data_IF_266178292763
#
_entry.id   IF_266178292763
#
_cell.length_a   1.000
_cell.length_b   1.000
_cell.length_c   1.000
_cell.angle_alpha   90.00
_cell.angle_beta   90.00
_cell.angle_gamma   90.00
#
_symmetry.space_group_name_H-M   'P 1'
#
loop_
_entity.id
_entity.type
_entity.pdbx_description
1 polymer ?
#
# COMPACT_ATOMS: atom_id res chain seq x y z
N UNK A 1 4.44 21.03 -5.19
CA UNK A 1 4.81 20.21 -3.36
C UNK A 1 3.94 18.68 -3.13
N UNK A 2 2.95 18.34 -3.60
CA UNK A 2 2.17 16.94 -3.83
C UNK A 2 2.79 16.13 -5.09
N UNK A 3 3.17 16.33 -6.07
CA UNK A 3 3.79 15.84 -7.05
C UNK A 3 5.66 15.11 -6.94
N UNK A 4 6.02 15.33 -5.71
CA UNK A 4 7.09 14.96 -5.42
C UNK A 4 6.61 13.34 -4.29
N UNK A 5 5.54 13.58 -3.85
CA UNK A 5 5.19 12.33 -3.09
C UNK A 5 4.45 11.37 -3.73
N UNK A 6 3.81 11.52 -4.90
CA UNK A 6 3.63 10.62 -5.48
C UNK A 6 4.44 9.66 -7.43
N UNK A 7 5.28 10.51 -7.04
CA UNK A 7 6.60 10.32 -8.07
C UNK A 7 7.51 9.25 -7.17
N UNK A 8 7.46 9.55 -5.66
CA UNK A 8 8.46 8.58 -4.99
C UNK A 8 7.71 7.49 -4.79
N UNK A 9 6.57 7.28 -4.61
CA UNK A 9 5.74 6.07 -4.79
C UNK A 9 5.74 5.19 -5.56
N UNK A 10 5.56 5.90 -7.15
CA UNK A 10 5.73 5.03 -8.29
C UNK A 10 7.33 4.85 -8.41
N UNK A 11 8.30 5.32 -8.22
CA UNK A 11 9.57 5.10 -8.39
C UNK A 11 10.05 3.92 -7.22
N UNK A 12 9.21 3.34 -5.95
CA UNK A 12 9.34 2.32 -4.64
C UNK A 12 8.99 1.45 -6.08
N UNK A 13 7.61 1.49 -6.44
CA UNK A 13 6.94 0.06 -7.56
C UNK A 13 7.62 -0.37 -8.57
N UNK A 14 8.50 0.52 -9.53
CA UNK A 14 9.30 0.37 -10.60
C UNK A 14 10.53 -0.16 -9.23
N UNK A 15 11.21 0.60 -9.17
CA UNK A 15 12.40 -0.24 -8.45
C UNK A 15 12.02 -1.92 -8.16
N UNK A 16 10.73 -1.72 -6.80
CA UNK A 16 10.96 -3.62 -6.83
C UNK A 16 10.60 -4.36 -8.06
N UNK A 17 10.20 -4.00 -9.00
CA UNK A 17 9.85 -4.94 -10.15
C UNK A 17 11.29 -5.05 -11.07
N UNK A 18 12.22 -3.98 -11.29
CA UNK A 18 13.70 -4.13 -11.36
C UNK A 18 14.08 -4.79 -10.56
N UNK A 19 13.87 -4.68 -9.39
CA UNK A 19 14.68 -6.44 -8.35
C UNK A 19 14.50 -7.84 -8.52
N UNK A 20 12.98 -7.62 -9.01
CA UNK A 20 11.94 -9.34 -8.90
C UNK A 20 12.61 -9.27 -10.49
N UNK A 21 12.85 -8.96 -11.93
CA UNK A 21 13.37 -8.85 -13.04
C UNK A 21 14.60 -9.98 -12.85
N UNK A 22 15.39 -10.04 -11.83
CA UNK A 22 16.29 -11.21 -11.47
C UNK A 22 16.19 -12.57 -11.49
N UNK A 23 14.36 -12.66 -10.68
CA UNK A 23 13.87 -13.92 -10.80
C UNK A 23 13.50 -14.27 -11.35
N UNK A 24 13.22 -13.73 -13.05
CA UNK A 24 12.37 -13.74 -14.03
C UNK A 24 11.33 -13.39 -14.09
N UNK A 25 10.89 -13.67 -15.45
CA UNK A 25 9.18 -13.15 -16.21
C UNK A 25 8.05 -13.06 -15.59
N UNK A 26 7.98 -14.83 -15.01
CA UNK A 26 6.87 -15.00 -14.60
C UNK A 26 6.50 -14.23 -12.85
N UNK A 27 7.88 -14.34 -12.23
CA UNK A 27 8.10 -13.29 -10.52
C UNK A 27 7.36 -11.77 -11.25
N UNK A 28 8.06 -11.18 -12.46
CA UNK A 28 7.86 -10.02 -12.48
C UNK A 28 6.25 -9.86 -12.89
N UNK A 29 6.33 -10.54 -13.62
CA UNK A 29 4.28 -11.15 -14.39
C UNK A 29 3.19 -10.87 -13.26
N UNK A 30 3.56 -11.94 -12.52
CA UNK A 30 3.12 -12.09 -10.97
C UNK A 30 2.81 -11.49 -9.67
N UNK A 31 3.65 -10.69 -9.79
CA UNK A 31 4.28 -9.07 -8.93
C UNK A 31 3.30 -8.24 -9.51
N UNK A 32 3.25 -7.65 -10.70
CA UNK A 32 2.34 -6.74 -11.40
C UNK A 32 1.10 -7.13 -11.11
N UNK A 33 0.50 -8.60 -11.62
CA UNK A 33 -0.97 -8.67 -10.96
C UNK A 33 -0.93 -8.46 -10.01
N UNK A 34 -0.53 -9.09 -9.06
CA UNK A 34 -0.76 -8.68 -7.35
C UNK A 34 -1.10 -6.81 -7.53
N UNK A 35 -0.14 -6.05 -7.77
CA UNK A 35 0.35 -4.81 -7.32
C UNK A 35 -1.08 -3.92 -8.37
N UNK A 36 -1.65 -4.77 -9.18
CA UNK A 36 -2.89 -4.07 -10.50
C UNK A 36 -4.05 -4.49 -8.93
N UNK A 37 -4.57 -5.67 -8.58
CA UNK A 37 -5.14 -5.52 -7.57
C UNK A 37 -5.01 -4.87 -6.91
N UNK A 38 -3.72 -4.41 -5.78
CA UNK A 38 -4.01 -3.98 -4.73
C UNK A 38 -4.15 -2.21 -5.01
N UNK A 39 -3.31 -2.07 -6.05
CA UNK A 39 -3.86 -0.42 -6.66
C UNK A 39 -5.34 -0.29 -6.79
N UNK A 40 -5.81 -1.63 -6.83
CA UNK A 40 -7.93 -1.07 -7.61
C UNK A 40 -8.39 -1.00 -6.37
N UNK A 41 -8.23 -1.87 -5.00
CA UNK A 41 -8.56 -1.52 -4.09
C UNK A 41 -8.45 -0.37 -2.91
N UNK A 42 -7.05 0.01 -3.20
CA UNK A 42 -6.29 1.27 -2.55
C UNK A 42 -7.14 2.27 -2.69
N UNK A 43 -8.11 2.85 -4.18
CA UNK A 43 -8.73 3.52 -4.35
C UNK A 43 -9.91 4.46 -3.88
N UNK A 44 -10.11 2.82 -2.75
CA UNK A 44 -11.19 3.43 -1.67
C UNK A 44 -10.69 4.11 -0.47
N UNK A 45 -9.49 3.67 0.61
CA UNK A 45 -9.13 3.80 1.55
C UNK A 45 -8.69 5.57 0.77
N UNK A 46 -7.90 5.63 -0.34
CA UNK A 46 -7.47 6.84 -1.01
C UNK A 46 -8.59 8.02 -0.99
N UNK A 47 -9.53 7.54 -1.57
CA UNK A 47 -10.34 8.68 -2.00
C UNK A 47 -10.97 9.16 -0.46
N UNK A 48 -11.45 8.07 0.31
CA UNK A 48 -11.75 8.91 1.63
C UNK A 48 -10.79 9.74 2.47
N UNK A 49 -9.45 9.44 2.43
CA UNK A 49 -8.14 10.35 2.83
C UNK A 49 -8.44 11.69 1.92
N UNK A 50 -8.50 11.82 0.97
CA UNK A 50 -8.44 12.63 -0.26
C UNK A 50 -10.04 13.36 0.51
N UNK A 51 -11.11 13.14 0.64
CA UNK A 51 -12.06 13.83 1.51
C UNK A 51 -11.85 14.41 3.31
N UNK A 52 -11.46 13.25 3.51
CA UNK A 52 -10.73 13.83 4.89
C UNK A 52 -9.79 15.31 4.87
N UNK A 53 -9.06 15.58 3.66
CA UNK A 53 -8.57 16.61 3.66
C UNK A 53 -9.08 17.65 3.93
N UNK A 54 -9.83 17.67 2.66
CA UNK A 54 -11.13 18.45 2.38
C UNK A 54 -11.69 19.47 3.93
N UNK A 55 -12.33 18.27 4.28
CA UNK A 55 -13.07 18.06 5.61
C UNK A 55 -12.43 19.05 6.86
N UNK A 56 -11.13 17.98 7.27
CA UNK A 56 -10.38 18.86 8.09
C UNK A 56 -9.72 19.93 8.09
N UNK A 57 -9.28 20.52 6.70
CA UNK A 57 -8.85 22.01 6.09
C UNK A 57 -10.44 23.12 6.46
N UNK A 58 -11.29 22.72 6.20
CA UNK A 58 -12.61 23.33 6.23
C UNK A 58 -12.89 23.66 7.72
N UNK A 59 -12.84 23.17 8.73
CA UNK A 59 -13.19 22.52 9.94
C UNK A 59 -11.93 23.72 10.94
N UNK A 60 -10.85 23.75 10.28
CA UNK A 60 -9.57 24.09 10.64
C UNK A 60 -10.01 25.33 10.30
N UNK A 61 -10.45 26.20 9.17
CA UNK A 61 -10.14 26.68 9.06
C UNK A 61 -12.09 27.97 9.68
N UNK A 62 -12.79 27.27 9.55
CA UNK A 62 -13.81 27.64 10.90
C UNK A 62 -13.30 27.80 12.11
N UNK A 63 -12.01 27.85 12.30
CA UNK A 63 -11.72 27.54 14.25
C UNK A 63 -12.01 26.56 14.98
N UNK A 64 -12.67 25.70 14.27
CA UNK A 64 -13.26 24.58 15.47
C UNK A 64 -12.59 22.51 15.13
N UNK A 65 -10.91 23.69 16.18
CA UNK A 65 -10.57 22.10 15.95
C UNK A 65 -10.71 20.74 16.68
N UNK A 66 -12.02 21.46 17.60
CA UNK A 66 -12.23 20.26 18.41
C UNK A 66 -12.65 18.83 17.34
N UNK A 67 -13.73 19.78 16.50
CA UNK A 67 -14.26 19.12 15.29
C UNK A 67 -13.70 18.59 14.18
N UNK A 68 -12.77 18.97 13.87
CA UNK A 68 -11.15 18.79 13.10
C UNK A 68 -10.75 17.66 13.42
N UNK A 69 -10.23 17.39 14.89
CA UNK A 69 -9.93 16.48 15.48
C UNK A 69 -11.05 14.75 15.33
N UNK A 70 -12.12 15.03 15.63
CA UNK A 70 -13.46 14.04 15.67
C UNK A 70 -13.24 13.73 13.97
N UNK A 71 -13.38 14.45 12.94
CA UNK A 71 -13.20 13.91 11.77
C UNK A 71 -11.76 13.57 11.39
N UNK A 72 -10.89 13.88 11.46
CA UNK A 72 -9.77 13.12 11.61
C UNK A 72 -9.91 11.53 11.79
N UNK A 73 -10.39 11.62 13.40
CA UNK A 73 -10.10 10.80 13.66
C UNK A 73 -11.29 9.11 12.93
N UNK A 74 -12.40 9.91 12.88
CA UNK A 74 -13.19 9.08 12.31
C UNK A 74 -12.94 8.80 10.50
N UNK A 75 -12.03 9.48 10.04
CA UNK A 75 -11.64 9.09 9.03
C UNK A 75 -10.34 8.00 8.97
N UNK A 76 -9.63 8.11 9.79
CA UNK A 76 -8.88 6.95 10.08
C UNK A 76 -9.71 5.14 10.42
N UNK A 77 -10.37 5.38 11.25
CA UNK A 77 -11.68 4.49 11.43
C UNK A 77 -12.06 3.80 10.24
N UNK A 78 -12.58 4.96 9.75
CA UNK A 78 -13.80 4.38 8.04
C UNK A 78 -12.56 3.77 7.33
N UNK A 79 -11.17 4.11 7.09
CA UNK A 79 -9.97 3.82 6.02
C UNK A 79 -9.90 2.84 6.76
N UNK A 80 -9.56 2.22 7.85
CA UNK A 80 -9.30 0.82 8.50
C UNK A 80 -10.32 -0.12 7.91
N UNK A 81 -11.42 0.38 8.36
CA UNK A 81 -12.89 -0.28 8.11
C UNK A 81 -12.98 -1.31 6.70
N UNK A 82 -12.85 0.07 5.55
CA UNK A 82 -12.65 0.13 4.78
C UNK A 82 -11.57 -1.06 3.61
N UNK A 83 -10.33 -0.98 4.49
CA UNK A 83 -9.19 -1.47 4.44
C UNK A 83 -9.26 -3.27 4.87
N UNK A 84 -9.99 -3.65 6.03
CA UNK A 84 -10.75 -4.95 6.33
C UNK A 84 -11.32 -5.30 5.61
N UNK A 85 -12.70 -4.75 5.01
CA UNK A 85 -13.25 -5.00 3.70
C UNK A 85 -12.62 -5.90 2.67
N UNK A 86 -11.60 -4.71 2.26
CA UNK A 86 -11.30 -5.07 1.24
C UNK A 86 -10.06 -6.15 1.42
N UNK A 87 -9.87 -6.19 2.53
CA UNK A 87 -8.66 -7.45 2.93
C UNK A 87 -9.54 -8.92 2.74
N UNK A 88 -10.71 -8.74 3.32
CA UNK A 88 -12.04 -9.65 3.42
C UNK A 88 -12.28 -10.21 2.09
N UNK A 89 -12.61 -9.26 1.19
CA UNK A 89 -12.56 -9.62 -0.40
C UNK A 89 -11.73 -10.10 -1.19
N UNK A 90 -10.32 -9.59 -1.08
CA UNK A 90 -9.57 -10.23 -1.41
C UNK A 90 -8.59 -11.52 -1.05
N UNK A 91 -9.34 -11.69 0.49
CA UNK A 91 -8.80 -13.19 0.31
C UNK A 91 -9.62 -14.30 0.29
N UNK A 92 -10.87 -13.86 -0.30
CA UNK A 92 -12.10 -14.74 -0.39
C UNK A 92 -12.05 -14.85 -1.90
N UNK A 93 -11.74 -14.14 -2.81
CA UNK A 93 -12.27 -13.89 -4.18
C UNK A 93 -11.29 -13.74 -4.37
N UNK A 94 -10.16 -13.76 -4.07
CA UNK A 94 -8.27 -13.27 -4.27
C UNK A 94 -8.06 -14.42 -5.73
N UNK A 95 -8.73 -15.28 -5.97
CA UNK A 95 -8.20 -16.84 -6.69
C UNK A 95 -8.66 -16.23 -7.63
N UNK A 96 -10.64 -15.89 -8.08
CA UNK A 96 -11.11 -15.83 -8.89
C UNK A 96 -10.77 -14.34 -9.68
N UNK A 97 -10.60 -13.17 -8.95
CA UNK A 97 -9.69 -11.86 -9.28
C UNK A 97 -8.75 -12.45 -10.17
N UNK A 98 -7.60 -12.84 -9.53
CA UNK A 98 -6.42 -13.08 -10.22
C UNK A 98 -6.63 -13.77 -11.40
N UNK A 99 -7.48 -15.36 -11.39
CA UNK A 99 -8.28 -15.71 -12.99
C UNK A 99 -8.45 -15.25 -14.01
N UNK A 100 -8.99 -13.89 -13.86
CA UNK A 100 -9.45 -12.82 -14.92
C UNK A 100 -8.16 -12.10 -15.46
N UNK A 101 -7.00 -11.37 -14.67
CA UNK A 101 -5.49 -11.58 -15.32
C UNK A 101 -5.19 -12.34 -16.27
N UNK A 102 -5.04 -13.59 -16.16
CA UNK A 102 -4.07 -14.67 -16.18
C UNK A 102 -4.99 -15.77 -16.56
N UNK A 103 -4.76 -16.52 -17.17
CA UNK A 103 -4.48 -18.25 -17.82
C UNK A 103 -3.15 -18.66 -17.19
N UNK A 104 -2.38 -18.62 -17.38
CA UNK A 104 -1.08 -18.98 -17.36
C UNK A 104 -0.84 -19.47 -15.99
N UNK A 105 -0.49 -21.03 -15.73
CA UNK A 105 -0.58 -21.67 -14.66
C UNK A 105 0.51 -21.02 -13.79
N UNK A 106 1.53 -20.92 -13.93
CA UNK A 106 3.04 -20.67 -13.17
C UNK A 106 2.74 -19.01 -12.40
N UNK A 107 2.20 -18.00 -13.49
CA UNK A 107 1.99 -17.11 -13.12
C UNK A 107 0.77 -16.71 -12.18
N UNK A 108 -0.24 -17.89 -12.56
CA UNK A 108 -1.34 -17.79 -11.50
C UNK A 108 -1.50 -18.24 -9.95
N UNK A 109 -0.62 -19.11 -9.72
CA UNK A 109 -0.29 -19.59 -8.89
C UNK A 109 0.40 -18.89 -7.95
N UNK A 110 1.57 -18.26 -8.95
CA UNK A 110 2.40 -17.33 -7.68
C UNK A 110 1.61 -15.64 -7.30
N UNK A 111 1.11 -15.64 -8.57
CA UNK A 111 -0.11 -14.57 -7.84
C UNK A 111 -1.22 -14.57 -7.06
N UNK A 112 -1.52 -15.92 -6.72
CA UNK A 112 -2.57 -16.21 -5.90
C UNK A 112 -1.74 -16.37 -4.62
N UNK A 113 -0.51 -16.56 -4.02
CA UNK A 113 0.14 -16.16 -3.37
C UNK A 113 0.35 -14.95 -2.44
N UNK A 114 1.14 -14.16 -4.17
CA UNK A 114 1.76 -12.69 -3.62
C UNK A 114 0.32 -11.76 -3.64
N UNK A 115 -1.11 -12.07 -3.48
CA UNK A 115 -2.09 -11.33 -3.19
C UNK A 115 -2.69 -11.52 -1.93
N UNK A 116 -2.12 -12.56 -1.64
CA UNK A 116 -2.96 -13.05 0.27
C UNK A 116 -1.85 -11.92 0.74
N UNK A 117 -0.83 -11.43 0.55
CA UNK A 117 0.28 -10.75 1.30
C UNK A 117 -0.50 -9.51 0.74
N UNK A 118 -1.24 -9.01 -0.13
CA UNK A 118 -1.61 -7.88 -0.82
C UNK A 118 -2.74 -7.52 0.42
N UNK A 119 -3.34 -9.11 0.48
CA UNK A 119 -4.53 -8.18 1.82
C UNK A 119 -3.86 -7.77 2.99
N UNK A 120 -2.96 -8.48 3.30
CA UNK A 120 -2.51 -8.13 4.42
C UNK A 120 -2.20 -6.74 4.67
N UNK A 121 -0.98 -6.44 3.89
CA UNK A 121 -0.67 -4.91 3.31
C UNK A 121 -1.86 -4.17 3.39
N UNK A 122 -3.09 -4.06 2.66
CA UNK A 122 -4.08 -3.17 2.52
C UNK A 122 -4.43 -2.45 4.23
N UNK A 123 -4.01 -3.56 5.41
CA UNK A 123 -5.13 -2.58 6.56
C UNK A 123 -3.69 -1.48 7.10
N UNK A 124 -2.63 -2.01 7.22
CA UNK A 124 -1.41 -1.04 7.52
C UNK A 124 -1.73 0.59 6.33
N UNK A 125 -1.89 0.54 5.00
CA UNK A 125 -1.83 1.25 3.67
C UNK A 125 -3.00 2.00 3.98
N UNK A 126 -4.27 1.60 4.71
CA UNK A 126 -5.73 2.07 4.93
C UNK A 126 -5.53 3.13 6.38
N UNK A 127 -5.00 2.58 6.92
CA UNK A 127 -4.70 3.36 8.33
C UNK A 127 -3.75 4.53 7.86
N UNK A 128 -2.50 4.36 6.94
CA UNK A 128 -1.94 5.32 6.54
C UNK A 128 -2.39 6.40 5.79
N UNK A 129 -3.24 6.35 4.80
CA UNK A 129 -4.16 6.78 3.86
C UNK A 129 -5.10 7.61 4.83
N UNK A 130 -5.68 7.14 6.08
CA UNK A 130 -6.60 7.71 6.82
C UNK A 130 -5.80 8.85 7.61
N UNK A 131 -4.70 8.55 8.08
CA UNK A 131 -3.74 9.88 8.65
C UNK A 131 -3.06 10.49 7.93
N UNK A 132 -2.81 10.53 6.47
CA UNK A 132 -2.23 11.18 5.98
C UNK A 132 -2.71 12.22 5.26
N UNK A 133 -4.29 11.72 4.69
CA UNK A 133 -5.41 12.68 4.27
C UNK A 133 -5.91 13.55 5.47
N UNK A 134 -5.74 13.51 6.28
CA UNK A 134 -6.07 14.11 7.70
C UNK A 134 -4.88 15.02 8.35
N UNK A 135 -3.42 14.75 8.14
CA UNK A 135 -2.51 15.86 8.34
C UNK A 135 -2.15 16.60 7.10
N UNK A 136 -2.47 16.14 5.81
CA UNK A 136 -2.72 17.13 5.15
C UNK A 136 -4.04 18.36 5.06
N UNK A 137 -4.97 18.14 5.67
CA UNK A 137 -5.95 18.95 6.15
C UNK A 137 -5.28 20.12 7.61
N UNK A 138 -4.80 19.19 8.20
CA UNK A 138 -3.95 20.29 9.14
C UNK A 138 -2.60 21.11 8.62
N UNK A 139 -2.43 21.05 7.00
CA UNK A 139 -1.54 21.78 6.42
C UNK A 139 -0.17 20.99 6.80
N UNK A 140 0.42 19.88 7.28
CA UNK A 140 1.44 19.63 7.77
C UNK A 140 1.22 18.36 6.46
N UNK A 141 2.15 18.40 5.30
CA UNK A 141 2.64 18.11 4.37
C UNK A 141 4.44 17.20 4.45
N UNK A 142 4.59 17.83 5.47
CA UNK A 142 6.43 17.61 5.72
C UNK A 142 6.42 16.82 6.50
N UNK A 143 6.19 16.46 7.61
CA UNK A 143 6.50 15.00 8.66
C UNK A 143 6.04 13.72 8.13
N UNK A 144 4.84 13.65 7.70
CA UNK A 144 4.39 12.71 6.71
C UNK A 144 5.13 12.29 5.76
N UNK A 145 5.68 13.35 4.74
CA UNK A 145 6.52 12.80 3.21
C UNK A 145 7.69 12.09 3.82
N UNK A 146 8.66 12.87 5.10
CA UNK A 146 9.84 12.37 5.69
C UNK A 146 9.36 10.81 6.21
N UNK A 147 8.41 10.39 6.91
CA UNK A 147 7.77 9.40 7.85
C UNK A 147 7.77 8.00 6.52
N UNK A 148 7.12 8.97 5.11
CA UNK A 148 7.01 7.81 4.24
C UNK A 148 8.52 7.60 3.19
N UNK A 149 9.83 8.31 3.31
CA UNK A 149 10.93 8.18 2.50
C UNK A 149 11.38 6.99 3.51
N UNK A 150 11.56 7.30 5.27
CA UNK A 150 11.91 6.46 6.20
C UNK A 150 11.29 5.12 6.03
N UNK A 151 10.21 5.14 5.86
CA UNK A 151 9.17 3.50 5.95
C UNK A 151 9.89 3.11 4.62
N UNK A 152 9.55 3.18 3.45
CA UNK A 152 10.02 3.10 1.74
C UNK A 152 11.29 2.42 2.20
N UNK A 153 12.07 3.93 2.07
CA UNK A 153 13.45 3.55 1.66
C UNK A 153 14.88 3.16 2.56
N UNK A 154 14.23 3.09 4.04
CA UNK A 154 15.30 2.73 4.93
C UNK A 154 15.20 1.06 5.50
N UNK A 155 13.63 0.88 5.19
CA UNK A 155 12.59 0.03 5.93
C UNK A 155 12.36 -1.29 4.96
N UNK A 156 11.41 -0.83 4.28
CA UNK A 156 10.82 -1.56 3.07
C UNK A 156 11.60 -1.87 2.16
N UNK A 157 12.14 -1.21 1.64
CA UNK A 157 13.19 -1.82 0.58
C UNK A 157 14.28 -2.32 1.08
N UNK A 158 15.39 -1.99 2.08
CA UNK A 158 16.70 -2.96 2.17
C UNK A 158 15.98 -4.46 2.63
N UNK A 159 14.93 -4.52 3.91
CA UNK A 159 14.45 -5.53 4.16
C UNK A 159 13.94 -6.49 3.11
N UNK A 160 13.09 -5.42 2.13
CA UNK A 160 12.30 -6.95 1.02
C UNK A 160 13.44 -7.00 0.08
N UNK A 161 14.35 -6.57 0.32
CA UNK A 161 15.83 -6.77 -0.95
C UNK A 161 16.05 -8.23 -0.17
N UNK A 162 16.47 -7.95 1.40
CA UNK A 162 17.18 -8.87 2.30
C UNK A 162 16.38 -10.48 1.96
N UNK A 163 14.91 -10.23 1.78
CA UNK A 163 14.01 -11.54 2.42
C UNK A 163 13.92 -11.48 0.73
N UNK A 164 14.25 -11.13 0.17
CA UNK A 164 13.97 -12.03 -1.40
C UNK A 164 15.19 -12.27 -1.91
N UNK A 165 16.69 -12.02 -1.45
CA UNK A 165 17.59 -13.19 -2.12
C UNK A 165 18.12 -13.61 -1.03
N UNK A 166 18.34 -13.55 -0.01
CA UNK A 166 18.96 -14.11 1.47
C UNK A 166 18.15 -15.02 2.20
N UNK A 167 17.16 -14.54 2.55
CA UNK A 167 15.82 -14.94 3.57
C UNK A 167 16.50 -15.37 4.93
N UNK A 168 16.07 -16.01 5.71
CA UNK A 168 16.35 -16.87 6.95
C UNK A 168 17.35 -18.33 6.74
N UNK A 169 18.20 -18.11 5.77
CA UNK A 169 18.55 -19.71 5.19
C UNK A 169 18.48 -20.09 3.92
N UNK A 170 16.69 -19.48 3.53
CA UNK A 170 16.48 -19.90 2.06
C UNK A 170 15.91 -18.11 1.39
N UNK A 171 16.49 -18.04 0.22
CA UNK A 171 15.93 -16.71 -0.13
C UNK A 171 13.80 -16.88 -0.10
N UNK A 172 13.66 -15.90 0.05
CA UNK A 172 11.94 -15.84 0.04
C UNK A 172 11.34 -15.35 -1.67
N UNK A 173 12.15 -15.25 -2.45
CA UNK A 173 11.51 -14.97 -3.55
C UNK A 173 11.24 -13.87 -3.61
N UNK A 174 9.67 -13.56 -4.71
CA UNK A 174 8.83 -12.23 -4.89
C UNK A 174 8.50 -12.18 -3.66
N UNK A 175 8.16 -13.36 -2.72
CA UNK A 175 7.38 -12.68 -0.88
C UNK A 175 8.14 -12.22 -0.34
N UNK A 176 9.45 -12.29 -0.16
CA UNK A 176 10.70 -11.14 0.51
C UNK A 176 10.29 -10.17 -0.21
N UNK A 177 10.05 -9.46 -1.04
CA UNK A 177 9.56 -8.25 -0.98
C UNK A 177 8.04 -7.86 -0.44
N UNK A 178 7.04 -8.39 -0.12
CA UNK A 178 5.56 -7.95 0.45
C UNK A 178 5.97 -7.95 1.85
N UNK A 179 7.00 -9.00 2.54
CA UNK A 179 7.34 -8.65 3.82
C UNK A 179 8.09 -7.68 4.33
N UNK A 180 8.73 -6.98 3.14
CA UNK A 180 9.73 -5.83 3.33
C UNK A 180 8.55 -4.45 3.21
N UNK A 181 7.54 -5.06 2.22
CA UNK A 181 6.62 -3.88 2.56
C UNK A 181 5.85 -3.96 3.66
N UNK A 182 5.27 -4.80 4.62
CA UNK A 182 4.17 -5.30 5.72
C UNK A 182 4.67 -4.63 6.62
N UNK A 183 6.68 -4.48 6.66
CA UNK A 183 7.36 -4.05 8.12
C UNK A 183 7.83 -2.57 7.79
N UNK A 184 8.20 -2.23 7.06
CA UNK A 184 8.50 -0.77 6.81
C UNK A 184 7.18 0.18 6.61
#
# INVERSE_FOLDING_TARGET
RDAVGSRGLGDVYKRQAIILSVLGEIVVASHSVAINIASLFFMVPLAIGLASSTRVGNLIGEKNPKQAKVAATSTIMLCMTGAMINSIIIILFGSFIVGLYTTELPVLELAISLIFFAAIFQLPDGIQMGALGSLRGYKDTFIPMILLLISYWIFAMPIGYYLTNFGFGEPFGAQGMWYGMIIG
#
